data_IF_171184880242
#
_entry.id   IF_171184880242
#
_cell.length_a   1.000
_cell.length_b   1.000
_cell.length_c   1.000
_cell.angle_alpha   90.00
_cell.angle_beta   90.00
_cell.angle_gamma   90.00
#
_symmetry.space_group_name_H-M   'P 1'
#
loop_
_entity.id
_entity.type
_entity.pdbx_description
1 polymer ?
#
# COMPACT_ATOMS: atom_id res chain seq x y z
N UNK A 1 -3.84 29.17 -28.16
CA UNK A 1 -5.37 29.56 -28.36
C UNK A 1 -6.05 28.69 -29.37
N UNK A 2 -6.76 27.45 -29.21
CA UNK A 2 -6.13 26.35 -28.84
C UNK A 2 -5.92 25.63 -30.55
N UNK A 3 -4.55 24.85 -30.40
CA UNK A 3 -4.01 23.54 -29.90
C UNK A 3 -4.78 22.63 -29.68
N UNK A 4 -4.22 21.83 -30.12
CA UNK A 4 -5.35 20.24 -31.25
C UNK A 4 -5.62 20.95 -32.09
N UNK A 5 -4.74 21.66 -33.21
CA UNK A 5 -5.26 22.06 -34.28
C UNK A 5 -5.90 21.05 -34.94
N UNK A 6 -7.15 20.72 -35.21
CA UNK A 6 -7.82 19.69 -36.38
C UNK A 6 -7.34 20.30 -37.98
N UNK A 7 -6.06 20.64 -38.05
CA UNK A 7 -6.30 20.75 -39.73
C UNK A 7 -5.71 19.73 -40.48
N UNK A 8 -5.41 18.43 -40.08
CA UNK A 8 -4.68 17.27 -40.31
C UNK A 8 -5.88 16.73 -41.20
N UNK A 9 -6.01 16.69 -42.39
CA UNK A 9 -6.65 16.50 -43.57
C UNK A 9 -6.84 14.69 -43.32
N UNK A 10 -6.23 13.85 -42.51
CA UNK A 10 -6.10 12.19 -42.29
C UNK A 10 -7.05 12.11 -41.05
N UNK A 11 -7.97 12.85 -40.61
CA UNK A 11 -9.17 12.85 -39.32
C UNK A 11 -10.21 12.35 -40.04
N UNK A 12 -10.43 12.30 -41.03
CA UNK A 12 -11.77 11.50 -41.53
C UNK A 12 -11.95 9.85 -41.89
N UNK A 13 -12.19 9.66 -40.64
CA UNK A 13 -12.38 7.92 -40.40
C UNK A 13 -11.22 6.84 -39.75
N UNK A 14 -10.39 7.26 -39.15
CA UNK A 14 -9.08 6.80 -38.21
C UNK A 14 -9.34 7.52 -36.65
N UNK A 15 -9.78 6.35 -35.58
CA UNK A 15 -10.07 6.48 -34.51
C UNK A 15 -8.70 6.75 -33.91
N UNK A 16 -8.41 8.21 -33.97
CA UNK A 16 -7.51 8.85 -33.30
C UNK A 16 -7.69 8.76 -31.68
N UNK A 17 -7.62 8.42 -30.63
CA UNK A 17 -7.68 8.65 -29.56
C UNK A 17 -7.14 9.70 -29.42
N UNK A 18 -7.63 10.88 -29.18
CA UNK A 18 -6.78 12.23 -28.69
C UNK A 18 -6.03 12.28 -27.05
N UNK A 19 -4.60 11.48 -27.52
CA UNK A 19 -3.66 11.60 -26.36
C UNK A 19 -3.01 13.12 -26.74
N UNK A 20 -2.89 13.80 -25.58
CA UNK A 20 -2.32 15.11 -25.39
C UNK A 20 -0.93 15.08 -24.15
N UNK A 21 0.00 15.16 -24.49
CA UNK A 21 1.28 15.02 -23.61
C UNK A 21 1.65 16.34 -23.12
N UNK A 22 1.68 16.67 -21.60
CA UNK A 22 1.94 17.92 -21.48
C UNK A 22 3.52 17.75 -20.92
N UNK A 23 4.32 18.52 -21.02
CA UNK A 23 5.69 18.23 -20.64
C UNK A 23 5.98 19.86 -20.00
N UNK A 24 6.34 19.36 -18.76
CA UNK A 24 6.43 21.18 -17.98
C UNK A 24 8.15 20.50 -17.27
N UNK A 25 8.87 21.15 -18.44
CA UNK A 25 10.55 20.69 -17.74
C UNK A 25 10.82 21.98 -16.96
N UNK A 26 11.98 21.91 -16.14
CA UNK A 26 12.70 22.89 -15.09
C UNK A 26 13.90 22.79 -15.59
N UNK A 27 14.60 23.54 -16.08
CA UNK A 27 15.91 23.73 -17.07
C UNK A 27 17.01 24.06 -15.36
N UNK A 28 17.96 23.19 -15.72
CA UNK A 28 18.75 23.16 -14.53
C UNK A 28 19.69 24.03 -14.85
N UNK A 29 20.35 24.21 -13.05
CA UNK A 29 20.63 25.69 -13.58
C UNK A 29 22.34 25.23 -13.49
N UNK A 30 22.86 26.79 -13.89
CA UNK A 30 24.47 26.39 -15.04
C UNK A 30 25.01 26.20 -13.79
N UNK A 31 24.80 26.52 -12.42
CA UNK A 31 25.98 26.34 -11.39
C UNK A 31 25.53 25.33 -10.69
N UNK A 32 24.55 23.96 -11.19
CA UNK A 32 24.70 22.95 -10.82
C UNK A 32 25.80 22.36 -10.30
N UNK A 33 25.20 21.56 -8.82
CA UNK A 33 26.84 20.93 -8.72
C UNK A 33 26.56 19.62 -8.61
N UNK A 34 28.08 18.84 -8.78
CA UNK A 34 28.07 17.34 -9.29
C UNK A 34 28.29 16.54 -7.73
N UNK A 35 27.41 15.56 -7.31
CA UNK A 35 27.15 14.88 -5.98
C UNK A 35 28.08 13.34 -6.60
N UNK A 36 28.38 12.71 -5.21
CA UNK A 36 28.46 11.44 -5.07
C UNK A 36 26.94 10.41 -5.25
N UNK A 37 27.32 9.40 -5.66
CA UNK A 37 26.52 8.35 -5.20
C UNK A 37 25.56 8.16 -4.21
N UNK A 38 26.35 8.11 -3.00
CA UNK A 38 25.88 8.34 -1.70
C UNK A 38 25.33 9.23 -1.11
N UNK A 39 25.37 11.02 -1.57
CA UNK A 39 24.89 12.12 -1.57
C UNK A 39 23.38 12.15 -2.05
N UNK A 40 23.52 11.20 -3.18
CA UNK A 40 22.21 10.88 -4.06
C UNK A 40 21.05 9.88 -3.30
N UNK A 41 22.16 8.92 -2.51
CA UNK A 41 20.91 8.02 -1.69
C UNK A 41 20.50 8.91 -0.70
N UNK A 42 21.41 9.87 0.15
CA UNK A 42 21.25 10.60 1.25
C UNK A 42 19.51 11.05 0.59
N UNK A 43 19.95 12.21 -0.68
CA UNK A 43 18.88 12.91 -0.71
C UNK A 43 17.73 12.52 -1.21
N UNK A 44 17.61 11.11 -1.83
CA UNK A 44 16.39 10.13 -1.83
C UNK A 44 15.58 9.85 -0.65
N UNK A 45 16.71 9.09 0.51
CA UNK A 45 16.17 8.95 1.81
C UNK A 45 15.41 10.36 2.44
N UNK A 46 15.86 11.54 2.03
CA UNK A 46 15.29 12.85 2.89
C UNK A 46 13.95 13.56 1.92
N UNK A 47 14.15 12.97 1.11
CA UNK A 47 12.97 14.00 -0.04
C UNK A 47 12.07 13.04 -1.08
N UNK A 48 12.52 11.82 -1.19
CA UNK A 48 11.31 10.83 -1.72
C UNK A 48 10.39 10.41 -0.62
N UNK A 49 10.58 10.05 0.74
CA UNK A 49 9.30 9.55 1.58
C UNK A 49 7.90 10.47 1.63
N UNK A 50 8.30 12.19 1.74
CA UNK A 50 7.24 12.90 1.71
C UNK A 50 6.60 12.84 0.65
N UNK A 51 6.80 12.71 -0.98
CA UNK A 51 6.16 12.77 -1.84
C UNK A 51 5.94 11.53 -1.90
N UNK A 52 5.96 10.42 -1.71
CA UNK A 52 5.26 8.91 -1.49
C UNK A 52 3.99 9.31 -0.82
N UNK A 53 3.97 9.57 0.30
CA UNK A 53 3.62 10.05 1.32
C UNK A 53 2.11 11.34 0.76
N UNK A 54 1.99 12.09 -0.09
CA UNK A 54 1.41 12.72 -0.64
C UNK A 54 0.57 11.98 -1.86
N UNK A 55 1.42 11.08 -2.52
CA UNK A 55 0.63 9.70 -3.67
C UNK A 55 -0.36 9.07 -2.62
N UNK A 56 -0.22 8.44 -1.59
CA UNK A 56 -1.03 7.67 -0.98
C UNK A 56 -2.12 8.78 -0.45
N UNK A 57 -1.96 9.96 -0.01
CA UNK A 57 -2.74 11.03 0.21
C UNK A 57 -3.84 11.49 -0.70
N UNK A 58 -3.20 11.08 -1.82
CA UNK A 58 -3.74 11.64 -3.69
C UNK A 58 -4.83 10.44 -3.54
N UNK A 59 -4.73 9.00 -3.33
CA UNK A 59 -5.34 7.66 -3.44
C UNK A 59 -5.06 7.10 -4.81
N UNK A 60 -3.73 7.51 -5.08
CA UNK A 60 -2.22 6.63 -6.06
C UNK A 60 -2.95 5.08 -5.93
N UNK A 61 -3.04 4.39 -6.86
CA UNK A 61 -3.33 2.70 -6.57
C UNK A 61 -1.85 2.13 -6.42
N UNK A 62 -1.61 1.29 -5.51
CA UNK A 62 -0.05 0.19 -5.52
C UNK A 62 0.54 0.18 -6.78
N UNK A 63 -0.47 -0.26 -7.57
CA UNK A 63 0.09 -0.49 -9.03
C UNK A 63 0.45 0.43 -9.69
N UNK A 64 0.17 1.74 -9.89
CA UNK A 64 0.63 2.73 -10.21
C UNK A 64 1.83 3.67 -9.41
N UNK A 65 1.91 3.19 -8.27
CA UNK A 65 2.91 3.84 -7.45
C UNK A 65 4.80 4.15 -8.32
N UNK A 66 4.93 2.66 -8.51
CA UNK A 66 6.04 2.59 -9.04
C UNK A 66 6.36 4.02 -10.24
N UNK A 67 4.99 4.20 -11.60
CA UNK A 67 5.33 5.23 -11.90
C UNK A 67 4.87 6.63 -11.65
N UNK A 68 4.37 6.74 -10.53
CA UNK A 68 4.18 7.72 -10.15
C UNK A 68 5.38 8.39 -9.64
N UNK A 69 6.16 7.09 -8.55
CA UNK A 69 7.28 8.17 -8.13
C UNK A 69 8.41 8.29 -8.66
N UNK A 70 8.35 8.00 -10.44
CA UNK A 70 9.39 8.60 -10.81
C UNK A 70 9.69 9.73 -10.96
N UNK A 71 8.83 10.26 -10.97
CA UNK A 71 8.19 12.10 -11.36
C UNK A 71 9.68 12.90 -10.12
N UNK A 72 9.19 12.39 -9.03
CA UNK A 72 9.59 12.63 -7.75
C UNK A 72 11.16 12.65 -7.51
N UNK A 73 11.68 11.10 -7.77
CA UNK A 73 12.62 10.49 -7.82
C UNK A 73 13.86 11.05 -8.47
N UNK A 74 13.59 11.27 -9.91
CA UNK A 74 13.81 12.25 -11.28
C UNK A 74 14.21 13.55 -11.04
N UNK A 75 13.39 14.13 -10.32
CA UNK A 75 13.48 15.31 -9.75
C UNK A 75 14.82 15.71 -8.94
N UNK A 76 14.81 14.84 -8.54
CA UNK A 76 16.23 14.99 -7.09
C UNK A 76 17.45 14.50 -7.75
N UNK A 77 17.33 13.41 -8.58
CA UNK A 77 18.27 12.88 -9.84
C UNK A 77 18.93 14.50 -10.86
N UNK A 78 17.81 14.84 -11.79
CA UNK A 78 18.23 15.68 -12.48
C UNK A 78 18.54 17.27 -12.35
N UNK A 79 18.26 17.11 -11.01
CA UNK A 79 18.63 18.82 -10.10
C UNK A 79 20.16 18.97 -10.63
N UNK A 80 21.01 17.61 -10.16
CA UNK A 80 22.55 17.67 -10.05
C UNK A 80 23.09 18.36 -11.62
N UNK A 81 24.29 18.40 -11.89
CA UNK A 81 25.10 18.52 -13.15
C UNK A 81 25.52 16.89 -13.36
N UNK A 82 25.43 16.02 -12.67
CA UNK A 82 26.01 14.67 -12.40
C UNK A 82 26.05 13.76 -11.30
N UNK A 83 25.63 12.80 -10.79
CA UNK A 83 25.83 11.80 -9.90
C UNK A 83 27.30 10.90 -10.54
N UNK A 84 28.05 11.23 -9.66
CA UNK A 84 29.29 9.93 -9.74
C UNK A 84 29.15 8.84 -9.13
N UNK A 85 29.39 7.79 -9.75
CA UNK A 85 29.89 6.77 -9.22
C UNK A 85 31.35 6.56 -8.60
N UNK A 86 31.61 5.38 -7.70
CA UNK A 86 32.51 5.25 -7.08
C UNK A 86 33.85 5.34 -7.79
N UNK A 87 33.32 4.78 -9.50
CA UNK A 87 35.31 4.75 -10.47
C UNK A 87 34.88 6.18 -11.18
N UNK A 88 34.67 7.41 -10.80
CA UNK A 88 34.23 8.80 -10.90
C UNK A 88 33.64 8.81 -12.50
N UNK A 89 32.59 7.54 -12.83
CA UNK A 89 32.02 8.17 -14.10
C UNK A 89 30.37 8.57 -13.65
N UNK A 90 29.88 9.05 -14.76
CA UNK A 90 28.54 9.58 -14.45
C UNK A 90 27.53 7.82 -14.20
N UNK A 91 26.70 8.24 -13.01
CA UNK A 91 25.90 7.41 -13.41
C UNK A 91 24.57 7.42 -13.83
N UNK A 92 24.49 6.57 -14.83
CA UNK A 92 23.16 6.06 -15.82
C UNK A 92 21.81 6.39 -14.91
N UNK A 93 21.14 7.04 -15.95
CA UNK A 93 19.37 7.12 -15.55
C UNK A 93 18.77 5.93 -15.47
N UNK A 94 19.12 4.38 -15.78
CA UNK A 94 18.95 3.44 -15.44
C UNK A 94 19.38 3.00 -14.47
N UNK A 95 20.16 3.24 -13.61
CA UNK A 95 20.68 3.17 -11.89
C UNK A 95 19.99 4.25 -11.19
N UNK A 96 20.09 5.27 -11.70
CA UNK A 96 18.65 6.42 -10.85
C UNK A 96 17.47 5.69 -10.41
N UNK A 97 17.06 5.29 -11.69
CA UNK A 97 15.70 4.53 -11.67
C UNK A 97 15.81 3.44 -10.25
N UNK A 98 16.56 2.82 -10.88
CA UNK A 98 16.70 0.89 -9.90
C UNK A 98 17.00 1.96 -8.31
N UNK A 99 17.82 3.16 -8.06
CA UNK A 99 17.42 3.27 -7.05
C UNK A 99 16.40 4.04 -6.03
N UNK A 100 15.39 5.10 -7.46
CA UNK A 100 14.32 5.19 -6.91
C UNK A 100 13.48 4.01 -6.54
N UNK A 101 13.16 3.46 -7.32
CA UNK A 101 12.43 2.14 -7.02
C UNK A 101 12.54 1.65 -6.06
N UNK A 102 14.37 1.09 -4.96
CA UNK A 102 14.65 0.67 -4.45
C UNK A 102 14.61 1.22 -2.80
N UNK A 103 14.25 2.77 -3.19
CA UNK A 103 14.13 3.34 -2.13
C UNK A 103 12.28 3.41 -1.89
N UNK A 104 11.20 3.55 -3.29
CA UNK A 104 10.35 3.56 -2.86
C UNK A 104 9.63 1.80 -1.86
N UNK A 105 10.34 0.88 -2.14
CA UNK A 105 10.45 -0.64 -1.77
C UNK A 105 10.41 -0.32 -0.53
N UNK A 106 11.69 0.00 -0.37
CA UNK A 106 12.16 0.49 1.49
C UNK A 106 10.92 1.49 2.03
N UNK A 107 10.27 2.70 1.85
CA UNK A 107 9.65 3.64 2.52
C UNK A 107 7.86 2.37 2.68
N UNK A 108 7.73 1.61 1.34
CA UNK A 108 6.26 0.68 1.55
C UNK A 108 6.89 -0.58 2.75
N UNK A 109 8.17 -0.68 2.83
CA UNK A 109 8.59 -1.86 3.74
C UNK A 109 8.72 -1.30 5.32
N UNK A 110 9.06 0.19 5.60
CA UNK A 110 9.41 0.50 6.70
C UNK A 110 8.46 0.78 7.66
N UNK A 111 6.87 0.72 7.47
CA UNK A 111 5.87 1.16 8.05
C UNK A 111 5.08 0.32 9.19
N UNK A 112 6.38 -0.59 9.56
CA UNK A 112 6.19 -1.14 11.19
C UNK A 112 6.16 -0.21 11.80
N UNK A 113 5.91 0.73 12.09
CA UNK A 113 6.33 1.38 13.57
C UNK A 113 5.13 1.48 14.13
N UNK A 114 4.28 1.83 13.34
CA UNK A 114 2.99 2.46 13.68
C UNK A 114 1.67 1.37 14.20
N UNK A 115 1.79 0.27 13.31
CA UNK A 115 0.95 -0.70 13.87
C UNK A 115 1.10 -1.50 15.05
N UNK A 116 -0.27 -2.21 15.68
CA UNK A 116 -0.15 -2.88 16.63
C UNK A 116 0.81 -4.26 16.86
N UNK A 117 0.88 -4.86 17.48
CA UNK A 117 2.26 -5.96 17.62
C UNK A 117 2.02 -6.94 16.92
N UNK A 118 0.44 -7.19 17.14
CA UNK A 118 -0.43 -8.70 16.34
C UNK A 118 -0.09 -8.32 15.10
N UNK A 119 -0.63 -7.27 14.18
CA UNK A 119 -0.62 -6.83 12.58
C UNK A 119 1.01 -6.92 12.42
N UNK A 120 1.94 -6.74 13.31
CA UNK A 120 3.30 -6.24 12.89
C UNK A 120 4.17 -7.86 13.17
N UNK A 121 2.97 -8.77 13.49
CA UNK A 121 4.15 -9.98 13.70
C UNK A 121 3.09 -10.87 12.42
N UNK A 122 1.54 -10.27 11.52
CA UNK A 122 1.20 -11.32 10.91
C UNK A 122 1.88 -10.50 9.08
N UNK A 123 2.58 -9.57 9.21
CA UNK A 123 2.66 -8.67 8.29
C UNK A 123 4.18 -9.71 7.54
N UNK A 124 4.94 -9.27 8.32
CA UNK A 124 6.34 -10.21 8.54
C UNK A 124 6.30 -11.75 8.94
N UNK A 125 5.06 -12.65 9.27
CA UNK A 125 4.96 -13.67 8.92
C UNK A 125 4.20 -13.89 7.58
N UNK A 126 3.81 -13.16 7.31
CA UNK A 126 3.09 -13.28 5.85
C UNK A 126 3.91 -12.78 4.57
N UNK A 127 4.81 -12.22 4.97
CA UNK A 127 6.15 -11.79 4.31
C UNK A 127 6.83 -13.51 3.92
N UNK A 128 7.27 -14.28 4.89
CA UNK A 128 8.65 -15.45 5.20
C UNK A 128 7.23 -16.39 4.58
N UNK A 129 6.01 -16.81 5.11
CA UNK A 129 5.80 -17.88 4.68
C UNK A 129 3.94 -17.91 3.85
N UNK A 130 3.87 -16.85 4.47
CA UNK A 130 2.56 -16.59 3.60
C UNK A 130 1.36 -17.39 4.15
N UNK A 131 0.47 -18.24 3.59
CA UNK A 131 -0.97 -19.14 4.29
C UNK A 131 -0.21 -20.22 4.52
N UNK A 132 0.56 -20.48 4.15
CA UNK A 132 2.00 -22.13 4.22
C UNK A 132 1.88 -22.01 6.04
N UNK A 133 2.25 -23.66 6.22
CA UNK A 133 2.64 -23.66 7.63
C UNK A 133 3.93 -23.43 8.49
N UNK A 134 4.42 -22.95 9.09
CA UNK A 134 5.74 -22.59 9.47
C UNK A 134 5.88 -23.33 11.10
N UNK A 135 6.94 -23.37 11.64
CA UNK A 135 6.96 -23.70 12.62
C UNK A 135 6.97 -23.17 13.87
N UNK A 136 6.27 -23.63 14.84
CA UNK A 136 5.90 -22.72 16.03
C UNK A 136 7.09 -22.04 17.18
N UNK A 137 8.11 -22.48 16.95
CA UNK A 137 9.76 -21.66 17.39
C UNK A 137 10.06 -20.73 16.45
N UNK A 138 9.82 -20.68 15.40
CA UNK A 138 10.49 -19.64 14.37
C UNK A 138 8.95 -18.33 14.66
N UNK A 139 7.62 -18.68 14.88
CA UNK A 139 6.56 -17.89 15.46
C UNK A 139 7.02 -17.14 16.55
N UNK A 140 7.25 -18.13 17.63
CA UNK A 140 7.30 -18.11 19.16
C UNK A 140 8.62 -16.83 19.61
N UNK A 141 10.15 -17.23 18.60
CA UNK A 141 11.10 -16.07 18.16
C UNK A 141 10.40 -14.92 17.62
N UNK A 142 9.46 -14.63 16.83
CA UNK A 142 8.86 -13.25 15.99
C UNK A 142 7.96 -12.59 16.85
N UNK A 143 7.11 -13.43 17.69
CA UNK A 143 5.86 -13.29 18.70
C UNK A 143 6.98 -11.67 19.77
N UNK A 144 8.05 -12.73 20.80
CA UNK A 144 8.55 -12.42 21.75
C UNK A 144 9.73 -11.18 21.32
N UNK A 145 9.89 -10.98 19.98
CA UNK A 145 10.51 -10.06 19.34
C UNK A 145 10.01 -8.77 19.03
N UNK A 146 8.63 -8.63 19.36
CA UNK A 146 7.10 -7.66 19.63
C UNK A 146 6.62 -7.62 20.76
N UNK A 147 7.47 -8.25 21.86
CA UNK A 147 6.31 -8.31 23.10
C UNK A 147 5.37 -8.80 23.32
N UNK A 148 5.13 -9.66 22.22
CA UNK A 148 3.92 -10.75 22.16
C UNK A 148 4.02 -12.19 22.07
N UNK A 149 2.72 -12.92 22.40
CA UNK A 149 3.02 -14.66 22.84
C UNK A 149 2.03 -14.88 21.10
N UNK A 150 2.20 -16.13 20.54
CA UNK A 150 1.83 -16.92 19.22
C UNK A 150 0.49 -16.59 19.84
N UNK A 151 0.18 -17.01 21.45
CA UNK A 151 -1.13 -17.29 21.57
C UNK A 151 -1.70 -15.82 21.58
N UNK A 152 -1.89 -14.94 22.06
CA UNK A 152 -1.80 -13.52 21.70
C UNK A 152 -2.56 -13.33 20.30
N UNK A 153 -2.19 -13.78 19.17
CA UNK A 153 -2.14 -13.81 17.58
C UNK A 153 -3.07 -14.30 17.15
N UNK A 154 -3.00 -15.83 17.94
CA UNK A 154 -4.07 -16.64 18.07
C UNK A 154 -5.46 -15.83 18.29
N UNK A 155 -5.51 -15.37 20.04
CA UNK A 155 -6.71 -15.24 20.24
C UNK A 155 -7.36 -13.51 19.74
N UNK A 156 -6.22 -12.68 18.83
CA UNK A 156 -6.77 -11.70 17.76
C UNK A 156 -7.02 -12.60 16.56
N UNK A 157 -7.79 -13.98 16.66
CA UNK A 157 -7.72 -14.01 15.38
C UNK A 157 -7.07 -14.08 13.98
N UNK A 158 -5.84 -14.28 13.92
CA UNK A 158 -4.71 -13.81 13.17
C UNK A 158 -4.48 -15.12 12.96
N UNK A 159 -3.79 -16.31 13.20
CA UNK A 159 -3.05 -17.30 13.07
C UNK A 159 -4.03 -18.67 14.01
N UNK A 160 -3.85 -19.58 13.22
CA UNK A 160 -4.28 -21.02 13.46
C UNK A 160 -2.50 -21.37 13.88
N UNK A 161 -2.75 -22.04 15.33
CA UNK A 161 -1.51 -22.94 16.07
C UNK A 161 -1.98 -24.23 16.18
N UNK A 162 -1.61 -25.27 15.67
CA UNK A 162 -1.78 -26.62 16.19
C UNK A 162 -0.72 -27.61 15.52
N UNK A 163 -0.69 -28.85 16.59
CA UNK A 163 0.47 -29.61 16.17
C UNK A 163 1.77 -29.43 16.21
N UNK A 164 2.40 -27.81 17.21
CA UNK A 164 3.75 -27.04 16.68
C UNK A 164 3.89 -26.69 14.97
N UNK A 165 2.67 -26.33 14.52
CA UNK A 165 2.94 -25.53 13.32
C UNK A 165 1.98 -24.44 13.90
N UNK A 166 1.89 -23.07 12.72
CA UNK A 166 1.76 -22.13 13.47
C UNK A 166 1.35 -21.15 11.49
N UNK A 167 0.53 -20.91 11.80
CA UNK A 167 0.02 -20.47 10.18
C UNK A 167 -1.03 -19.56 9.90
N UNK A 168 -1.15 -18.36 9.10
CA UNK A 168 -2.02 -17.20 9.22
C UNK A 168 -3.12 -17.84 8.65
N UNK A 169 -4.46 -17.41 9.05
CA UNK A 169 -5.74 -18.25 8.68
C UNK A 169 -6.29 -17.15 7.06
N UNK A 170 -6.78 -17.18 6.29
CA UNK A 170 -7.20 -17.01 4.73
C UNK A 170 -8.31 -16.72 5.19
N UNK A 171 -8.69 -15.16 4.65
CA UNK A 171 -9.86 -14.43 4.45
C UNK A 171 -11.13 -15.44 4.40
N UNK A 172 -11.51 -16.81 3.82
CA UNK A 172 -12.43 -17.21 3.78
C UNK A 172 -12.88 -18.16 5.15
N UNK A 173 -11.61 -18.14 6.05
CA UNK A 173 -11.75 -19.09 7.63
C UNK A 173 -12.00 -17.88 8.93
N UNK A 174 -11.69 -16.35 8.16
CA UNK A 174 -12.51 -15.16 8.84
C UNK A 174 -14.03 -15.60 9.34
N UNK A 175 -13.88 -15.19 10.47
CA UNK A 175 -15.72 -15.55 10.81
C UNK A 175 -16.84 -14.25 10.44
N UNK A 176 -17.58 -14.81 9.76
CA UNK A 176 -18.28 -13.85 9.00
C UNK A 176 -18.99 -13.03 9.87
N UNK A 177 -19.23 -13.53 10.80
CA UNK A 177 -20.29 -12.69 12.02
C UNK A 177 -19.24 -11.58 13.45
N UNK A 178 -18.51 -11.59 13.15
CA UNK A 178 -17.42 -10.70 13.59
C UNK A 178 -17.54 -9.37 13.20
N UNK A 179 -17.21 -8.56 14.59
CA UNK A 179 -17.59 -7.14 14.52
C UNK A 179 -16.60 -6.07 14.72
N UNK A 180 -16.23 -5.37 14.23
CA UNK A 180 -15.22 -4.01 15.23
C UNK A 180 -15.35 -3.83 16.47
N UNK A 181 -16.71 -3.29 16.47
CA UNK A 181 -17.14 -2.87 17.41
C UNK A 181 -17.58 -3.41 18.60
N UNK A 182 -17.42 -4.89 18.65
CA UNK A 182 -17.24 -5.95 19.96
C UNK A 182 -16.20 -6.50 20.03
N UNK A 183 -15.46 -6.50 19.72
CA UNK A 183 -13.62 -6.99 19.56
C UNK A 183 -12.81 -5.85 20.44
N UNK A 184 -12.29 -6.58 21.59
CA UNK A 184 -11.67 -5.28 22.65
C UNK A 184 -10.24 -5.36 22.27
N UNK A 185 -9.60 -6.69 21.22
CA UNK A 185 -8.57 -6.34 21.21
C UNK A 185 -8.69 -6.59 19.54
N UNK A 186 -9.15 -5.31 19.00
CA UNK A 186 -8.84 -4.69 17.17
C UNK A 186 -7.61 -4.78 16.97
N UNK A 187 -7.30 -5.42 16.06
CA UNK A 187 -6.25 -5.66 15.10
C UNK A 187 -6.64 -4.78 13.73
N UNK A 188 -5.59 -4.19 13.25
CA UNK A 188 -5.44 -3.66 11.53
C UNK A 188 -5.42 -4.83 11.00
N UNK A 189 -4.67 -5.93 11.29
CA UNK A 189 -4.39 -6.86 10.45
C UNK A 189 -5.98 -7.95 10.02
N UNK A 190 -6.82 -7.30 11.17
CA UNK A 190 -8.22 -8.19 11.10
C UNK A 190 -9.18 -7.47 10.60
N UNK A 191 -8.98 -6.19 10.61
CA UNK A 191 -9.63 -4.67 9.98
C UNK A 191 -9.51 -4.77 8.56
N UNK A 192 -8.01 -5.23 7.95
CA UNK A 192 -8.31 -4.84 6.27
C UNK A 192 -8.29 -6.72 5.81
N UNK A 193 -8.33 -7.71 6.78
CA UNK A 193 -8.74 -9.10 6.23
C UNK A 193 -10.30 -9.13 6.21
N UNK A 194 -10.86 -8.43 6.78
CA UNK A 194 -12.50 -8.58 7.60
C UNK A 194 -13.11 -7.81 5.98
N UNK A 195 -12.47 -6.07 5.68
CA UNK A 195 -13.17 -5.24 4.95
C UNK A 195 -12.94 -5.60 4.26
N UNK A 196 -11.72 -6.31 3.26
CA UNK A 196 -11.45 -7.06 1.69
C UNK A 196 -12.60 -8.33 1.97
N UNK A 197 -12.62 -8.91 2.75
CA UNK A 197 -13.84 -9.81 2.48
C UNK A 197 -15.60 -9.28 2.47
N UNK A 198 -15.51 -8.84 3.09
CA UNK A 198 -16.94 -7.63 3.26
C UNK A 198 -17.16 -7.06 1.69
N UNK A 199 -15.94 -6.46 1.35
CA UNK A 199 -16.06 -6.02 -0.37
C UNK A 199 -16.51 -6.71 -0.88
N UNK A 200 -15.21 -8.17 -1.00
CA UNK A 200 -15.09 -9.02 -2.26
C UNK A 200 -17.03 -9.85 -2.25
N UNK A 201 -17.36 -10.55 -0.87
CA UNK A 201 -18.82 -10.80 -1.00
C UNK A 201 -20.16 -10.10 -0.57
N UNK A 202 -20.28 -8.95 -0.28
CA UNK A 202 -20.70 -8.56 0.10
C UNK A 202 -21.60 -7.08 -0.76
N UNK A 203 -19.96 -6.32 -1.29
CA UNK A 203 -19.80 -5.32 -2.03
C UNK A 203 -19.88 -4.06 -1.46
N UNK A 204 -19.71 -2.77 -2.16
CA UNK A 204 -19.47 -1.32 -1.79
C UNK A 204 -20.21 -1.07 0.01
N UNK A 205 -21.47 -0.77 -0.12
CA UNK A 205 -21.67 0.02 0.71
C UNK A 205 -21.42 -1.07 2.32
N UNK A 206 -21.57 -2.24 2.24
CA UNK A 206 -21.65 -3.15 3.58
C UNK A 206 -20.01 -2.71 4.21
N UNK A 207 -19.13 -2.76 3.42
CA UNK A 207 -17.82 -2.47 3.39
C UNK A 207 -17.70 -0.86 4.06
N UNK A 208 -18.80 -0.01 3.35
CA UNK A 208 -18.66 1.41 3.91
C UNK A 208 -18.99 1.82 5.26
N UNK A 209 -19.84 0.44 5.84
CA UNK A 209 -20.46 0.03 7.04
C UNK A 209 -19.44 -0.11 7.87
N UNK A 210 -19.01 -1.07 7.68
CA UNK A 210 -17.75 -1.79 8.35
C UNK A 210 -16.38 -0.71 8.31
N UNK A 211 -16.40 0.13 7.31
CA UNK A 211 -15.13 0.76 7.24
C UNK A 211 -15.65 1.92 8.20
N UNK A 212 -16.74 2.55 8.41
CA UNK A 212 -17.37 3.58 9.42
C UNK A 212 -16.97 2.87 11.14
N UNK A 213 -17.37 1.88 11.32
CA UNK A 213 -16.88 0.65 12.96
C UNK A 213 -15.63 1.08 13.19
N UNK A 214 -14.83 0.67 12.04
CA UNK A 214 -13.47 0.13 12.03
C UNK A 214 -12.63 1.87 12.87
N UNK A 215 -13.46 2.94 12.60
CA UNK A 215 -13.06 4.32 12.68
C UNK A 215 -11.87 4.85 12.41
N UNK A 216 -11.80 6.19 12.32
CA UNK A 216 -11.57 6.91 11.08
C UNK A 216 -9.62 6.19 11.25
N UNK A 217 -8.79 7.01 12.59
CA UNK A 217 -7.56 6.41 12.74
C UNK A 217 -7.40 5.53 12.34
N UNK A 218 -7.99 4.05 12.66
CA UNK A 218 -7.57 2.52 12.34
C UNK A 218 -7.83 2.21 11.01
N UNK A 219 -9.38 3.30 10.63
CA UNK A 219 -9.21 3.15 8.68
C UNK A 219 -7.76 3.57 7.62
N UNK A 220 -7.05 4.55 8.41
CA UNK A 220 -5.94 4.90 7.67
C UNK A 220 -4.52 3.87 7.91
N UNK A 221 -4.93 3.33 9.14
CA UNK A 221 -3.79 2.53 9.21
C UNK A 221 -3.79 1.18 8.44
N UNK A 222 -5.30 0.98 8.06
CA UNK A 222 -6.10 -0.40 6.97
C UNK A 222 -5.43 0.00 6.02
N UNK A 223 -5.90 1.44 5.41
CA UNK A 223 -4.90 1.57 4.51
C UNK A 223 -3.45 1.57 3.78
N UNK A 224 -2.75 1.89 4.96
CA UNK A 224 -1.52 1.91 4.77
C UNK A 224 -0.92 0.73 5.12
N UNK A 225 -1.42 -0.48 5.43
CA UNK A 225 -1.14 -2.00 5.55
C UNK A 225 -1.67 -2.40 4.44
N UNK A 226 -2.77 -1.99 3.43
CA UNK A 226 -3.52 -2.56 2.20
C UNK A 226 -2.19 -1.89 1.39
N UNK A 227 -1.47 -1.02 1.27
CA UNK A 227 -0.21 -0.78 0.47
C UNK A 227 0.73 -1.75 0.95
N UNK A 228 0.88 -2.09 2.13
CA UNK A 228 2.31 -3.27 2.13
C UNK A 228 1.79 -4.11 1.92
N UNK A 229 0.88 -4.75 1.97
CA UNK A 229 0.71 -5.88 1.27
C UNK A 229 0.76 -6.05 0.04
N UNK A 230 0.22 -5.46 -0.66
CA UNK A 230 -0.08 -5.11 -2.01
C UNK A 230 1.70 -5.93 -2.39
N UNK A 231 2.63 -4.54 -1.87
CA UNK A 231 3.98 -4.75 -2.26
C UNK A 231 4.00 -6.02 -1.87
N UNK A 232 4.23 -6.70 -0.67
CA UNK A 232 4.36 -7.66 -0.28
C UNK A 232 4.15 -9.19 -1.45
N UNK A 233 2.95 -9.04 -1.73
CA UNK A 233 2.12 -9.86 -2.97
C UNK A 233 2.78 -9.66 -3.95
N UNK A 234 2.75 -8.43 -4.74
CA UNK A 234 3.20 -7.91 -6.07
C UNK A 234 4.97 -8.65 -6.57
N UNK A 235 5.82 -8.18 -5.19
CA UNK A 235 7.41 -8.27 -5.30
C UNK A 235 7.64 -9.38 -4.81
N UNK A 236 7.75 -9.64 -3.37
CA UNK A 236 8.31 -10.91 -3.00
C UNK A 236 7.61 -12.59 -2.98
N UNK A 237 6.12 -12.21 -2.86
CA UNK A 237 5.33 -13.34 -2.79
C UNK A 237 4.78 -13.94 -4.39
N UNK A 238 4.67 -13.03 -5.47
CA UNK A 238 4.49 -13.19 -6.66
C UNK A 238 2.98 -13.89 -6.70
N UNK A 239 2.22 -13.65 -5.47
CA UNK A 239 0.52 -14.16 -5.44
C UNK A 239 -0.29 -12.78 -5.78
N UNK A 240 -0.06 -12.88 -7.00
CA UNK A 240 -1.21 -12.48 -8.34
C UNK A 240 -2.73 -11.78 -7.17
N UNK A 241 -3.55 -13.13 -6.42
CA UNK A 241 -4.86 -13.15 -6.22
C UNK A 241 -4.97 -11.80 -4.93
N UNK A 242 -3.37 -12.03 -4.18
CA UNK A 242 -3.34 -10.81 -2.91
C UNK A 242 -3.35 -9.58 -3.70
N UNK A 243 -2.45 -9.18 -4.28
CA UNK A 243 -2.31 -7.90 -4.64
C UNK A 243 -3.21 -7.30 -5.46
N UNK A 244 -4.28 -8.43 -6.46
CA UNK A 244 -5.95 -7.90 -7.02
C UNK A 244 -6.74 -7.34 -5.64
N UNK A 245 -6.70 -8.03 -4.75
CA UNK A 245 -7.51 -7.50 -3.45
C UNK A 245 -7.21 -6.18 -2.95
N UNK A 246 -6.01 -5.91 -2.52
CA UNK A 246 -5.30 -5.03 -2.02
C UNK A 246 -5.46 -3.79 -2.84
N UNK A 247 -4.85 -3.92 -3.93
CA UNK A 247 -5.40 -2.97 -4.96
C UNK A 247 -6.44 -2.45 -5.26
N UNK A 248 -7.30 -3.33 -5.23
CA UNK A 248 -8.63 -2.95 -5.39
C UNK A 248 -9.23 -2.19 -4.25
N UNK A 249 -9.19 -2.86 -3.28
CA UNK A 249 -9.22 -2.06 -1.87
C UNK A 249 -8.87 -0.61 -2.14
N UNK A 250 -7.69 -0.17 -2.38
CA UNK A 250 -7.28 1.00 -2.27
C UNK A 250 -8.57 1.98 -3.29
N UNK A 251 -8.56 1.21 -4.89
CA UNK A 251 -9.28 2.05 -5.42
C UNK A 251 -10.02 2.72 -5.76
N UNK A 252 -11.03 1.52 -4.65
CA UNK A 252 -12.70 2.20 -4.13
C UNK A 252 -12.48 2.80 -2.97
N UNK A 253 -11.27 2.95 -2.40
CA UNK A 253 -11.29 3.48 -0.79
C UNK A 253 -12.16 5.03 -0.79
N UNK A 254 -11.89 5.67 -1.87
CA UNK A 254 -12.34 7.08 -1.38
C UNK A 254 -13.93 7.58 -1.40
N UNK A 255 -14.79 6.32 -2.01
CA UNK A 255 -16.00 5.83 -2.04
C UNK A 255 -16.37 5.68 -1.40
N UNK A 256 -15.20 4.24 -0.20
CA UNK A 256 -16.09 3.76 0.80
C UNK A 256 -15.70 4.76 1.45
N UNK A 257 -14.73 5.50 2.03
CA UNK A 257 -14.73 6.55 2.64
C UNK A 257 -16.07 7.59 2.91
N UNK A 258 -16.19 8.23 1.54
CA UNK A 258 -17.52 9.21 1.39
C UNK A 258 -18.82 8.77 1.47
N UNK A 259 -18.84 7.49 1.10
CA UNK A 259 -20.22 6.42 1.74
C UNK A 259 -20.23 6.49 3.47
N UNK A 260 -18.98 5.84 4.21
CA UNK A 260 -19.02 5.70 5.39
C UNK A 260 -18.95 7.01 6.04
N UNK A 261 -18.89 8.47 5.56
CA UNK A 261 -18.96 9.58 6.30
C UNK A 261 -20.72 9.98 6.15
N UNK A 262 -21.50 9.25 5.14
CA UNK A 262 -23.03 9.36 5.25
C UNK A 262 -23.61 8.50 6.12
N UNK A 263 -23.49 7.61 6.26
CA UNK A 263 -24.01 6.81 7.24
C UNK A 263 -24.31 7.63 8.39
N UNK A 264 -25.65 7.36 8.75
CA UNK A 264 -26.17 8.20 10.41
C UNK A 264 -26.44 6.52 10.72
N UNK A 265 -25.89 6.64 12.42
CA UNK A 265 -26.55 5.53 13.52
C UNK A 265 -27.36 5.34 13.14
N UNK A 266 -28.71 6.01 12.83
CA UNK A 266 -30.07 5.44 12.46
C UNK A 266 -30.31 4.28 11.51
N UNK A 267 -29.27 4.11 10.70
CA UNK A 267 -29.55 3.59 9.25
C UNK A 267 -29.13 2.26 9.71
N UNK A 268 -27.70 1.67 10.31
CA UNK A 268 -27.11 0.52 11.35
C UNK A 268 -28.90 -0.42 11.99
N UNK A 269 -29.35 0.62 12.85
CA UNK A 269 -30.18 0.07 13.82
C UNK A 269 -31.85 -0.86 12.59
N UNK A 270 -31.86 0.26 11.73
CA UNK A 270 -33.22 -0.32 10.73
C UNK A 270 -32.69 -1.29 10.02
N UNK A 271 -31.69 -1.85 9.84
CA UNK A 271 -31.17 -3.17 9.18
C UNK A 271 -31.17 -4.33 9.74
N UNK A 272 -30.60 -4.21 10.58
CA UNK A 272 -30.83 -5.06 12.41
C UNK A 272 -31.99 -5.57 12.55
N UNK A 273 -33.22 -4.62 11.96
CA UNK A 273 -34.28 -5.43 12.36
C UNK A 273 -35.30 -5.99 11.32
N UNK A 274 -35.16 -6.26 10.20
CA UNK A 274 -35.94 -6.71 8.99
C UNK A 274 -35.13 -8.18 8.99
N UNK A 275 -34.53 -8.67 9.60
CA UNK A 275 -34.50 -10.12 10.13
C UNK A 275 -34.93 -10.67 11.04
#
# INVERSE_FOLDING_TARGET
MRTEMANRMIASGTNALANSVVLVCRKRAEAAETITRAEFIRALKRELPPAIAELQAANIAPADMPQSAIGPGMGIFSRYRAVLEADDSAMSVKTALQLINAELDEFLNDLHGNFDPETRFAATWFEQHGFAKGDYGAADNLARARGISVDSVRHAGIVESLAGKVRILKRSELDPEWDPGTDDHLTVWECCQHLIRVLENDGEYPAAVFLKKIGGERAEMVKDLAYYLYEVCATKRQDAKGATAYNGLIAVWPDLTREAAQIHDTDTNRQGRLF
#
